data_IF_289720920654
#
_entry.id   IF_289720920654
#
_cell.length_a   1.000
_cell.length_b   1.000
_cell.length_c   1.000
_cell.angle_alpha   90.00
_cell.angle_beta   90.00
_cell.angle_gamma   90.00
#
_symmetry.space_group_name_H-M   'P 1'
#
loop_
_entity.id
_entity.type
_entity.pdbx_description
1 polymer ?
#
# COMPACT_ATOMS: atom_id res chain seq x y z
N UNK A 1 4.94 -24.62 -6.96
CA UNK A 1 5.04 -23.47 -6.89
C UNK A 1 3.82 -22.34 -6.05
N UNK A 2 2.96 -22.06 -6.41
CA UNK A 2 1.94 -21.61 -5.83
C UNK A 2 1.60 -22.38 -4.47
N UNK A 3 1.06 -23.62 -4.49
CA UNK A 3 1.22 -24.13 -2.98
C UNK A 3 2.42 -23.84 -1.99
N UNK A 4 3.83 -24.20 -2.24
CA UNK A 4 4.37 -23.60 -1.65
C UNK A 4 4.68 -21.68 -1.41
N UNK A 5 4.42 -20.93 -2.11
CA UNK A 5 4.23 -19.73 -1.81
C UNK A 5 3.09 -19.50 -0.92
N UNK A 6 1.77 -20.36 -0.83
CA UNK A 6 0.89 -20.06 -0.12
C UNK A 6 1.25 -20.33 1.50
N UNK A 7 2.06 -21.54 1.53
CA UNK A 7 2.96 -22.21 2.86
C UNK A 7 3.81 -20.93 3.55
N UNK A 8 4.82 -20.12 2.46
CA UNK A 8 5.28 -19.49 2.71
C UNK A 8 5.15 -18.27 3.63
N UNK A 9 3.89 -17.76 2.83
CA UNK A 9 3.17 -16.72 2.96
C UNK A 9 2.31 -16.76 4.29
N UNK A 10 1.91 -18.06 4.50
CA UNK A 10 0.89 -18.13 6.12
C UNK A 10 2.16 -18.66 7.12
N UNK A 11 3.49 -19.03 6.61
CA UNK A 11 4.57 -18.52 8.20
C UNK A 11 4.94 -17.32 8.49
N UNK A 12 5.44 -16.94 7.02
CA UNK A 12 6.13 -15.66 6.67
C UNK A 12 5.47 -14.00 7.12
N UNK A 13 4.55 -14.18 6.77
CA UNK A 13 3.20 -13.24 6.59
C UNK A 13 3.55 -12.53 5.18
N UNK A 14 4.44 -12.89 4.22
CA UNK A 14 5.06 -12.14 3.07
C UNK A 14 5.78 -13.18 2.13
N UNK A 15 5.28 -12.85 0.48
CA UNK A 15 6.35 -13.70 -0.21
C UNK A 15 6.52 -12.56 -1.34
N UNK A 16 7.48 -12.99 -2.33
CA UNK A 16 8.20 -12.33 -3.38
C UNK A 16 7.73 -13.33 -4.51
N UNK A 17 7.00 -12.59 -5.21
CA UNK A 17 6.21 -13.57 -6.57
C UNK A 17 7.19 -13.14 -7.81
N UNK A 18 8.33 -13.83 -8.62
CA UNK A 18 8.98 -13.13 -9.58
C UNK A 18 7.76 -13.57 -10.86
N UNK A 19 8.81 -13.02 -11.73
CA UNK A 19 7.98 -12.55 -12.95
C UNK A 19 6.89 -12.23 -13.67
N UNK A 20 5.70 -11.62 -12.54
CA UNK A 20 4.59 -11.88 -12.38
C UNK A 20 4.12 -10.69 -13.75
N UNK A 21 5.22 -9.72 -14.31
CA UNK A 21 4.78 -8.61 -15.36
C UNK A 21 5.87 -8.82 -16.33
N UNK A 22 6.55 -8.56 -17.54
CA UNK A 22 7.19 -8.38 -17.97
C UNK A 22 7.54 -7.05 -17.71
N UNK A 23 9.26 -6.65 -18.62
CA UNK A 23 9.80 -5.35 -18.24
C UNK A 23 9.09 -4.69 -19.12
N UNK A 24 8.55 -4.44 -20.42
CA UNK A 24 8.01 -3.66 -20.91
C UNK A 24 6.78 -3.10 -20.37
N UNK A 25 5.74 -3.92 -19.84
CA UNK A 25 4.81 -3.44 -19.03
C UNK A 25 5.10 -2.76 -17.74
N UNK A 26 6.12 -3.40 -17.46
CA UNK A 26 6.80 -2.33 -15.60
C UNK A 26 7.08 -0.79 -16.37
N UNK A 27 8.09 -0.68 -17.42
CA UNK A 27 8.11 0.74 -17.92
C UNK A 27 7.09 1.78 -18.12
N UNK A 28 6.53 0.56 -18.85
CA UNK A 28 4.91 1.42 -19.45
C UNK A 28 4.06 2.16 -18.13
N UNK A 29 4.22 1.12 -17.19
CA UNK A 29 3.36 1.62 -15.75
C UNK A 29 4.27 2.66 -15.05
N UNK A 30 5.56 2.83 -15.29
CA UNK A 30 6.23 3.40 -14.44
C UNK A 30 5.64 5.19 -15.22
N UNK A 31 6.26 4.78 -16.37
CA UNK A 31 5.72 6.33 -16.91
C UNK A 31 4.24 7.05 -16.48
N UNK A 32 3.28 5.73 -16.42
CA UNK A 32 1.89 6.53 -16.73
C UNK A 32 1.43 6.64 -14.79
N UNK A 33 2.42 6.36 -13.96
CA UNK A 33 2.31 6.45 -12.79
C UNK A 33 3.04 7.80 -12.50
N UNK A 34 4.51 8.01 -13.25
CA UNK A 34 5.55 9.44 -13.10
C UNK A 34 4.45 10.44 -13.56
N UNK A 35 3.74 10.24 -15.03
CA UNK A 35 2.89 11.44 -15.08
C UNK A 35 2.09 11.67 -13.86
N UNK A 36 1.13 10.77 -13.22
CA UNK A 36 0.01 10.63 -12.26
C UNK A 36 0.25 11.49 -11.07
N UNK A 37 1.36 11.11 -10.76
CA UNK A 37 2.29 11.59 -9.46
C UNK A 37 2.23 13.34 -9.80
N UNK A 38 3.30 13.51 -10.94
CA UNK A 38 3.59 14.84 -11.79
C UNK A 38 2.34 15.96 -11.28
N UNK A 39 1.08 15.71 -11.77
CA UNK A 39 -0.23 15.91 -11.78
C UNK A 39 -0.63 15.93 -10.55
N UNK A 40 -0.78 15.43 -9.56
CA UNK A 40 -1.27 15.29 -8.37
C UNK A 40 -0.27 16.09 -7.46
N UNK A 41 1.01 16.08 -7.67
CA UNK A 41 1.77 16.90 -6.99
C UNK A 41 2.24 18.05 -7.96
N UNK A 42 2.02 18.85 -8.97
CA UNK A 42 2.35 19.68 -9.47
C UNK A 42 2.17 20.86 -8.69
N UNK A 43 1.46 21.35 -7.27
CA UNK A 43 1.65 22.66 -6.52
C UNK A 43 2.24 22.08 -5.62
N UNK A 44 3.06 21.17 -5.03
CA UNK A 44 3.99 21.07 -3.95
C UNK A 44 5.55 21.08 -4.63
N UNK A 45 5.80 22.28 -4.57
CA UNK A 45 7.05 22.86 -4.60
C UNK A 45 8.16 22.56 -3.51
N UNK A 46 8.04 21.92 -2.33
CA UNK A 46 8.95 21.68 -1.49
C UNK A 46 9.99 20.93 -1.67
N UNK A 47 11.11 21.08 -1.08
CA UNK A 47 12.07 20.19 -1.26
C UNK A 47 12.05 19.05 -0.29
N UNK A 48 12.63 17.88 0.04
CA UNK A 48 12.89 16.92 0.58
C UNK A 48 13.01 17.54 2.41
N UNK A 49 14.00 18.30 1.67
CA UNK A 49 14.19 19.00 3.42
C UNK A 49 12.83 19.68 4.64
N UNK A 50 12.15 20.32 3.71
CA UNK A 50 10.96 20.69 3.69
C UNK A 50 10.24 20.31 4.17
N UNK A 51 9.93 18.91 4.00
CA UNK A 51 8.86 18.38 3.95
C UNK A 51 9.28 17.36 5.96
N UNK A 52 7.63 17.18 6.09
CA UNK A 52 7.54 16.38 7.72
C UNK A 52 8.56 14.97 7.54
N UNK A 53 9.02 15.17 8.63
CA UNK A 53 9.79 13.36 8.95
C UNK A 53 9.16 12.64 7.72
N UNK A 54 7.70 12.31 7.86
CA UNK A 54 7.20 11.15 7.31
C UNK A 54 7.31 11.23 5.83
N UNK A 55 6.89 12.51 5.30
CA UNK A 55 6.78 12.85 4.03
C UNK A 55 8.15 12.68 3.24
N UNK A 56 9.14 12.67 4.40
CA UNK A 56 10.62 12.46 3.91
C UNK A 56 11.13 11.15 3.47
N UNK A 57 10.23 9.95 3.98
CA UNK A 57 10.19 8.81 3.96
C UNK A 57 9.69 8.03 2.23
N UNK A 58 8.71 8.98 2.30
CA UNK A 58 8.05 8.74 0.55
C UNK A 58 7.13 9.62 0.52
N UNK A 59 6.95 10.33 -0.82
CA UNK A 59 5.46 10.90 -1.10
C UNK A 59 4.43 10.02 -1.76
N UNK A 60 3.30 10.70 -1.16
CA UNK A 60 2.22 9.20 -1.23
C UNK A 60 1.12 10.22 -2.23
N UNK A 61 0.82 9.18 -2.95
CA UNK A 61 -0.39 9.73 -3.74
C UNK A 61 -1.42 8.64 -4.15
N UNK A 62 -2.74 8.66 -3.10
CA UNK A 62 -3.45 7.32 -3.41
C UNK A 62 -4.75 7.67 -4.02
N UNK A 63 -5.07 6.18 -4.42
CA UNK A 63 -6.71 6.39 -5.16
C UNK A 63 -6.77 6.38 -6.40
N UNK A 64 -5.06 6.42 -7.30
CA UNK A 64 -4.54 6.64 -8.67
C UNK A 64 -5.82 6.07 -9.33
N UNK A 65 -6.08 4.90 -8.99
CA UNK A 65 -6.93 4.29 -10.21
C UNK A 65 -8.16 4.49 -10.51
N UNK A 66 -8.71 5.75 -9.40
CA UNK A 66 -10.08 6.22 -9.49
C UNK A 66 -10.26 6.85 -10.94
N UNK A 67 -9.18 8.35 -11.19
CA UNK A 67 -8.88 9.32 -12.13
C UNK A 67 -8.04 8.51 -13.43
N UNK A 68 -7.19 7.65 -13.38
CA UNK A 68 -6.02 7.01 -14.34
C UNK A 68 -6.29 5.73 -14.90
N UNK A 69 -6.89 5.60 -15.61
CA UNK A 69 -7.70 4.30 -16.65
C UNK A 69 -6.64 3.50 -16.33
N UNK A 70 -5.66 3.75 -17.03
CA UNK A 70 -4.43 2.72 -17.24
C UNK A 70 -3.55 2.35 -16.28
N UNK A 71 -3.68 2.97 -14.70
CA UNK A 71 -3.26 2.74 -13.25
C UNK A 71 -4.47 1.89 -12.93
N UNK A 72 -5.49 2.22 -13.35
CA UNK A 72 -6.95 1.02 -13.40
C UNK A 72 -6.63 -0.40 -13.78
N UNK A 73 -6.00 -0.55 -14.41
CA UNK A 73 -5.56 -1.70 -15.36
C UNK A 73 -5.03 -2.36 -14.20
N UNK A 74 -3.66 -1.89 -14.03
CA UNK A 74 -2.68 -2.41 -12.76
C UNK A 74 -3.20 -2.72 -11.76
N UNK A 75 -3.82 -1.65 -11.02
CA UNK A 75 -4.60 -2.50 -9.61
C UNK A 75 -5.57 -3.10 -9.77
N UNK A 76 -6.09 -3.29 -10.95
CA UNK A 76 -7.62 -4.85 -10.73
C UNK A 76 -6.41 -5.47 -12.51
N UNK A 77 -5.12 -5.54 -12.36
CA UNK A 77 -4.68 -7.10 -12.99
C UNK A 77 -5.03 -8.18 -12.41
N UNK A 78 -5.32 -9.02 -12.81
CA UNK A 78 -5.64 -10.21 -12.30
C UNK A 78 -4.84 -11.31 -12.03
N UNK A 79 -3.78 -11.24 -12.57
CA UNK A 79 -2.58 -11.99 -12.25
C UNK A 79 -2.24 -11.40 -10.57
N UNK A 80 -2.09 -10.29 -10.41
CA UNK A 80 -2.20 -9.72 -9.05
C UNK A 80 -3.00 -10.05 -8.10
N UNK A 81 -4.42 -9.55 -8.46
CA UNK A 81 -5.20 -9.91 -7.77
C UNK A 81 -6.16 -11.56 -7.05
N UNK A 82 -5.78 -12.57 -8.60
CA UNK A 82 -5.95 -14.04 -8.35
C UNK A 82 -4.31 -14.33 -7.09
N UNK A 83 -3.18 -14.01 -7.02
CA UNK A 83 -1.84 -14.34 -6.45
C UNK A 83 -2.55 -14.05 -4.87
N UNK A 84 -2.96 -12.69 -4.52
CA UNK A 84 -3.63 -12.28 -3.35
C UNK A 84 -4.91 -12.91 -3.00
N UNK A 85 -5.86 -13.13 -3.71
CA UNK A 85 -6.80 -14.05 -3.30
C UNK A 85 -6.44 -15.26 -2.91
N UNK A 86 -5.97 -15.92 -3.59
CA UNK A 86 -4.99 -17.50 -3.43
C UNK A 86 -4.57 -17.85 -2.12
N UNK A 87 -3.24 -16.06 -1.86
CA UNK A 87 -2.44 -16.02 -0.55
C UNK A 87 -3.09 -16.09 0.33
N UNK A 88 -4.04 -15.33 0.62
CA UNK A 88 -5.24 -14.66 1.67
C UNK A 88 -6.39 -16.29 1.89
N UNK A 89 -6.39 -17.38 1.38
CA UNK A 89 -7.43 -18.54 0.76
C UNK A 89 -8.92 -17.71 0.83
N UNK A 90 -8.80 -17.08 0.17
CA UNK A 90 -10.28 -16.08 -0.04
C UNK A 90 -11.21 -16.80 -1.46
N UNK A 91 -12.35 -16.27 -1.84
CA UNK A 91 -12.99 -16.78 -3.00
C UNK A 91 -13.53 -15.27 -3.63
N UNK A 92 -13.22 -14.04 -3.23
CA UNK A 92 -13.16 -13.12 -3.27
C UNK A 92 -12.21 -11.52 -2.79
N UNK A 93 -12.59 -10.52 -3.55
CA UNK A 93 -11.58 -9.69 -3.41
C UNK A 93 -11.74 -8.72 -3.53
N UNK A 94 -11.94 -7.43 -2.71
CA UNK A 94 -12.14 -6.01 -2.88
C UNK A 94 -10.72 -4.94 -2.74
N UNK A 95 -10.53 -3.70 -3.62
CA UNK A 95 -9.71 -2.86 -3.52
C UNK A 95 -10.00 -1.99 -2.25
N UNK A 96 -8.88 -1.85 -1.49
CA UNK A 96 -9.03 -0.79 -0.07
C UNK A 96 -8.71 0.33 -0.46
N UNK A 97 -7.79 0.28 -1.17
CA UNK A 97 -7.48 1.45 -1.89
C UNK A 97 -5.41 1.53 -2.79
N UNK A 98 -5.76 1.81 -3.67
CA UNK A 98 -3.94 2.02 -4.36
C UNK A 98 -3.50 3.60 -3.89
N UNK A 99 -1.88 3.11 -4.19
CA UNK A 99 -0.71 4.43 -3.88
C UNK A 99 -0.35 4.43 -4.40
N UNK A 100 0.60 5.02 -4.69
CA UNK A 100 2.00 5.10 -5.76
C UNK A 100 2.82 5.83 -4.46
N UNK A 101 3.81 5.05 -4.06
CA UNK A 101 5.07 5.79 -2.61
C UNK A 101 6.15 5.71 -3.64
N UNK A 102 6.49 7.55 -3.76
CA UNK A 102 8.04 7.79 -4.30
C UNK A 102 8.78 8.19 -3.27
N UNK A 103 10.38 7.33 -3.01
CA UNK A 103 11.20 8.08 -2.31
C UNK A 103 12.39 7.94 -2.99
N UNK A 104 12.23 9.83 -2.41
CA UNK A 104 13.45 10.36 -3.40
C UNK A 104 14.64 9.96 -2.85
N UNK A 105 15.48 10.40 -3.63
CA UNK A 105 17.14 10.29 -3.48
C UNK A 105 17.23 11.07 -2.58
N UNK A 106 18.06 10.72 -1.11
CA UNK A 106 18.37 11.26 0.02
C UNK A 106 18.00 10.38 0.93
N UNK A 107 16.36 10.28 0.15
CA UNK A 107 14.42 10.16 1.11
C UNK A 107 15.04 9.36 2.06
N UNK A 108 14.39 9.14 3.77
CA UNK A 108 15.28 8.50 4.63
C UNK A 108 14.06 7.30 4.68
N UNK A 109 14.82 6.70 5.71
CA UNK A 109 13.91 4.87 5.83
C UNK A 109 12.62 5.24 6.29
N UNK A 110 11.68 4.17 5.80
CA UNK A 110 10.02 4.00 6.88
C UNK A 110 10.15 3.43 7.58
N UNK A 111 10.08 3.39 9.07
CA UNK A 111 10.09 3.12 10.21
C UNK A 111 8.98 2.22 10.06
N UNK A 112 9.57 1.11 11.18
CA UNK A 112 8.54 -0.42 11.31
C UNK A 112 7.00 0.10 11.60
N UNK A 113 6.46 -0.85 11.01
CA UNK A 113 4.88 -0.43 11.13
C UNK A 113 4.08 -1.56 10.41
N UNK A 114 2.61 -1.65 10.75
CA UNK A 114 2.13 -2.87 10.02
C UNK A 114 0.58 -2.08 9.45
N UNK A 115 -0.19 -2.48 8.30
CA UNK A 115 -0.74 -2.01 7.67
C UNK A 115 -2.17 -1.49 8.10
N UNK A 116 -2.74 -2.50 8.79
CA UNK A 116 -3.96 -2.99 9.49
C UNK A 116 -4.50 -1.92 10.27
N UNK A 117 -3.61 -1.58 11.32
CA UNK A 117 -4.10 -0.38 12.23
C UNK A 117 -4.29 1.05 12.17
N UNK A 118 -4.12 0.95 10.52
CA UNK A 118 -4.51 2.40 9.76
C UNK A 118 -6.00 2.24 9.32
N UNK A 119 -6.48 1.17 9.07
CA UNK A 119 -7.85 0.46 8.56
C UNK A 119 -8.73 0.02 9.18
N UNK A 120 -9.71 1.01 8.96
CA UNK A 120 -11.25 0.87 10.17
C UNK A 120 -12.21 -0.47 9.48
N UNK A 121 -11.28 -2.00 9.25
CA UNK A 121 -11.51 -3.09 8.49
C UNK A 121 -11.54 -3.59 9.84
N UNK A 122 -12.61 -4.86 9.96
CA UNK A 122 -12.85 -5.59 11.09
C UNK A 122 -11.84 -6.58 11.33
N UNK A 123 -12.08 -7.09 9.87
CA UNK A 123 -11.23 -8.56 9.51
C UNK A 123 -9.70 -8.58 9.13
N UNK A 124 -8.92 -8.93 9.58
CA UNK A 124 -7.84 -9.28 9.37
C UNK A 124 -7.58 -9.74 7.72
N UNK A 125 -7.90 -10.09 7.28
CA UNK A 125 -7.87 -10.84 5.81
C UNK A 125 -7.53 -9.00 4.66
N UNK A 126 -6.44 -8.57 5.18
CA UNK A 126 -5.94 -7.91 4.66
C UNK A 126 -4.23 -8.03 3.64
N UNK A 127 -4.21 -7.79 2.36
CA UNK A 127 -3.07 -8.20 1.53
C UNK A 127 -2.66 -7.08 0.87
N UNK A 128 -1.13 -6.40 1.03
CA UNK A 128 -0.53 -5.42 -0.18
C UNK A 128 0.05 -5.95 -0.97
N UNK A 129 0.15 -5.81 -2.04
CA UNK A 129 1.10 -6.41 -3.39
C UNK A 129 0.96 -4.57 -3.60
N UNK A 130 2.91 -5.00 -3.66
CA UNK A 130 4.07 -3.99 -3.50
C UNK A 130 4.47 -4.40 -4.88
N UNK A 131 4.46 -3.37 -5.70
CA UNK A 131 4.43 -3.51 -7.49
C UNK A 131 6.10 -2.31 -7.70
N UNK A 132 7.22 -2.82 -7.53
CA UNK A 132 8.19 -2.12 -7.94
C UNK A 132 8.02 -1.27 -9.61
N UNK A 133 8.06 -0.31 -9.31
CA UNK A 133 8.02 -0.03 -10.95
C UNK A 133 9.90 0.46 -11.59
N UNK A 134 10.48 0.19 -10.69
CA UNK A 134 12.38 -0.25 -11.18
C UNK A 134 12.45 -1.37 -10.13
N UNK A 135 14.18 -1.88 -10.48
CA UNK A 135 14.74 -2.73 -9.18
C UNK A 135 14.87 -1.97 -8.18
N UNK A 136 14.78 -3.10 -7.28
CA UNK A 136 15.13 -2.85 -5.64
C UNK A 136 16.07 -3.12 -5.51
N UNK A 137 17.27 -2.43 -4.71
CA UNK A 137 17.91 -3.18 -3.66
C UNK A 137 18.58 -2.76 -2.50
N UNK A 138 19.62 -2.43 -2.00
CA UNK A 138 19.72 -2.08 -0.21
C UNK A 138 20.34 -0.69 -0.64
N UNK A 139 20.84 -0.06 -1.88
CA UNK A 139 20.16 1.20 -1.92
C UNK A 139 19.37 2.64 -1.95
N UNK A 140 18.14 1.48 -2.64
CA UNK A 140 17.20 2.61 -3.06
C UNK A 140 16.10 2.30 -2.45
N UNK A 141 15.54 1.77 -1.45
CA UNK A 141 14.53 2.08 -0.32
C UNK A 141 14.00 0.46 -0.44
N UNK A 142 14.90 -0.48 -0.31
CA UNK A 142 15.02 -1.74 0.00
C UNK A 142 13.45 -2.00 1.38
N UNK A 143 12.50 -3.28 0.82
CA UNK A 143 11.67 -3.16 1.25
C UNK A 143 11.76 -4.76 2.48
N UNK A 144 12.00 -4.38 3.80
CA UNK A 144 12.05 -5.27 4.80
C UNK A 144 11.16 -5.90 6.02
N UNK A 145 10.85 -7.11 6.09
CA UNK A 145 9.92 -7.78 7.28
C UNK A 145 10.13 -8.53 8.20
N UNK A 146 9.39 -8.58 9.31
CA UNK A 146 9.56 -9.40 10.09
C UNK A 146 8.72 -10.33 10.28
N UNK A 147 9.70 -12.09 9.98
CA UNK A 147 9.10 -12.75 9.31
C UNK A 147 8.00 -13.63 10.70
N UNK A 148 6.71 -13.82 10.05
CA UNK A 148 5.61 -14.18 11.41
C UNK A 148 5.24 -13.58 12.39
N UNK A 149 5.84 -12.11 12.33
CA UNK A 149 5.41 -11.23 12.61
C UNK A 149 3.22 -11.24 12.85
N UNK A 150 2.43 -11.45 11.44
CA UNK A 150 1.69 -11.25 11.31
C UNK A 150 0.46 -12.28 12.25
N UNK A 151 1.29 -13.42 12.69
CA UNK A 151 0.86 -14.56 13.18
C UNK A 151 0.27 -13.71 14.97
N UNK A 152 1.41 -12.46 15.37
CA UNK A 152 0.53 -11.87 16.39
C UNK A 152 -0.23 -11.13 15.93
N UNK A 153 -2.39 -11.60 15.96
CA UNK A 153 -3.08 -10.82 15.62
C UNK A 153 -3.42 -9.45 16.32
N UNK A 154 -2.55 -9.21 17.28
CA UNK A 154 -2.81 -7.76 17.75
C UNK A 154 -2.86 -6.42 16.59
N UNK A 155 -3.53 -5.60 16.57
CA UNK A 155 -3.61 -4.54 16.15
C UNK A 155 -2.82 -3.27 16.84
N UNK A 156 -1.57 -3.41 16.95
CA UNK A 156 -0.67 -2.15 17.47
C UNK A 156 -0.09 -1.12 16.87
N UNK A 157 -1.43 0.04 17.15
CA UNK A 157 -1.57 1.46 16.29
C UNK A 157 0.58 1.96 16.60
N UNK A 158 1.53 2.15 15.87
CA UNK A 158 2.57 3.01 15.43
C UNK A 158 2.63 4.28 14.96
N UNK A 159 2.38 5.49 15.26
CA UNK A 159 2.45 6.53 14.84
C UNK A 159 3.63 6.55 14.63
N UNK A 160 3.80 6.19 13.03
CA UNK A 160 4.79 6.41 12.04
C UNK A 160 4.73 8.32 11.45
N UNK A 161 3.53 9.56 11.77
CA UNK A 161 3.10 10.30 11.25
C UNK A 161 4.49 11.25 12.35
N UNK A 162 4.03 11.01 13.41
CA UNK A 162 4.68 12.39 13.98
C UNK A 162 6.19 11.98 14.95
N UNK A 163 7.03 11.22 14.02
CA UNK A 163 8.83 11.33 14.30
C UNK A 163 9.25 10.13 13.83
N UNK A 164 10.25 9.85 14.65
CA UNK A 164 11.32 8.58 14.24
C UNK A 164 10.66 7.69 15.80
N UNK A 165 10.38 6.38 14.70
CA UNK A 165 10.05 5.47 15.64
C UNK A 165 11.31 4.83 16.40
N UNK A 166 10.88 4.63 18.37
CA UNK A 166 12.25 3.94 18.62
C UNK A 166 12.58 2.67 18.26
N UNK A 167 13.66 1.99 17.25
CA UNK A 167 13.34 0.85 17.21
C UNK A 167 13.15 -0.63 18.24
N UNK A 168 14.18 0.23 19.41
CA UNK A 168 13.96 -0.83 20.84
C UNK A 168 12.76 -0.91 21.16
N UNK A 169 11.84 -0.06 21.66
CA UNK A 169 10.77 0.42 22.21
C UNK A 169 9.85 -0.28 20.98
N UNK A 170 10.08 -0.48 19.72
CA UNK A 170 9.18 -1.14 19.20
C UNK A 170 9.25 -2.75 19.00
N UNK A 171 10.45 -3.20 18.75
CA UNK A 171 10.93 -4.44 19.04
C UNK A 171 10.42 -4.90 20.62
N UNK A 172 10.32 -4.48 21.45
CA UNK A 172 10.15 -4.83 22.89
C UNK A 172 8.15 -4.79 22.69
N UNK A 173 7.68 -3.61 22.91
CA UNK A 173 6.24 -3.89 22.58
C UNK A 173 5.38 -4.64 21.31
N UNK A 174 6.30 -4.98 20.29
CA UNK A 174 5.76 -6.08 20.08
C UNK A 174 6.23 -7.20 19.63
N UNK A 175 6.98 -7.49 20.57
CA UNK A 175 7.92 -8.97 21.01
C UNK A 175 8.44 -9.72 19.95
N UNK A 176 8.97 -8.88 19.27
CA UNK A 176 10.09 -8.73 18.27
C UNK A 176 11.79 -8.76 18.37
N UNK A 177 11.90 -8.86 19.92
CA UNK A 177 13.27 -8.53 19.72
C UNK A 177 14.36 -9.47 19.50
N UNK A 178 13.59 -10.75 19.34
CA UNK A 178 15.05 -11.65 18.56
C UNK A 178 14.68 -12.13 17.34
N UNK A 179 13.35 -11.20 16.40
CA UNK A 179 13.28 -11.48 15.00
C UNK A 179 14.57 -10.37 14.40
N UNK A 180 15.06 -11.26 13.34
CA UNK A 180 15.43 -10.52 12.34
C UNK A 180 14.91 -9.79 10.94
N UNK A 181 14.87 -8.58 10.60
CA UNK A 181 14.47 -8.29 9.29
C UNK A 181 14.90 -8.82 8.42
N UNK A 182 14.12 -9.63 7.33
CA UNK A 182 14.05 -10.08 6.04
C UNK A 182 14.07 -9.15 5.20
N UNK A 183 14.69 -8.09 4.29
CA UNK A 183 15.06 -7.69 3.46
C UNK A 183 14.69 -8.38 1.77
N UNK A 184 14.27 -7.61 0.95
CA UNK A 184 14.07 -8.33 -0.13
C UNK A 184 14.66 -7.83 -1.21
N UNK A 185 15.24 -8.44 -1.86
CA UNK A 185 15.53 -7.55 -3.61
C UNK A 185 14.50 -7.33 -4.46
N UNK A 186 14.04 -7.17 -5.25
CA UNK A 186 13.33 -7.38 -6.54
C UNK A 186 13.52 -6.66 -7.33
N UNK A 187 13.34 -8.12 -8.77
CA UNK A 187 14.08 -7.41 -9.98
C UNK A 187 12.71 -6.70 -10.60
N UNK A 188 12.53 -6.23 -11.99
CA UNK A 188 11.80 -5.88 -12.29
C UNK A 188 10.91 -6.62 -13.04
N UNK A 189 9.69 -6.72 -12.56
CA UNK A 189 8.81 -7.48 -12.73
C UNK A 189 7.83 -8.40 -11.46
N UNK A 190 8.70 -8.19 -10.85
CA UNK A 190 8.71 -8.99 -9.36
C UNK A 190 7.60 -8.11 -8.54
N UNK A 191 6.90 -9.29 -7.88
CA UNK A 191 5.49 -8.54 -6.90
C UNK A 191 5.82 -9.16 -5.32
N UNK A 192 6.18 -7.84 -4.51
CA UNK A 192 6.03 -8.58 -2.77
C UNK A 192 4.47 -8.61 -2.33
N UNK A 193 3.92 -9.16 -2.06
CA UNK A 193 2.88 -9.66 -1.34
C UNK A 193 2.78 -9.29 0.34
N UNK A 194 2.24 -9.14 1.09
CA UNK A 194 2.53 -9.03 2.35
C UNK A 194 0.97 -9.14 3.41
N UNK A 195 0.62 -9.65 4.24
CA UNK A 195 -0.23 -9.75 5.57
C UNK A 195 -0.61 -7.97 6.12
N UNK A 196 -1.50 -7.53 6.08
CA UNK A 196 -1.82 -6.26 6.52
C UNK A 196 -1.46 -6.83 8.16
N UNK A 197 -1.27 -7.63 8.50
CA UNK A 197 -0.58 -7.58 10.02
C UNK A 197 0.81 -8.28 10.15
N UNK A 198 1.25 -7.64 8.45
CA UNK A 198 3.26 -8.04 8.96
C UNK A 198 4.03 -7.12 8.86
N UNK A 199 4.63 -6.75 10.09
CA UNK A 199 5.21 -5.80 10.39
C UNK A 199 6.21 -5.77 9.35
N UNK A 200 6.78 -4.22 8.76
CA UNK A 200 7.78 -4.34 7.69
C UNK A 200 8.18 -2.57 7.96
N UNK A 201 9.11 -2.67 7.18
CA UNK A 201 9.88 -1.19 6.97
C UNK A 201 10.90 -0.92 5.76
N UNK A 202 11.53 -0.11 5.77
CA UNK A 202 11.71 0.33 4.14
C UNK A 202 13.20 0.89 4.94
N UNK A 203 14.62 0.45 3.79
CA UNK A 203 15.96 1.21 4.24
C UNK A 203 15.60 2.74 3.36
N UNK A 204 16.63 3.56 3.92
CA UNK A 204 16.69 5.40 3.08
C UNK A 204 16.96 4.60 1.54
N UNK A 205 17.04 5.54 1.28
CA UNK A 205 17.63 5.43 -0.57
C UNK A 205 18.60 6.42 -0.68
N UNK A 206 19.76 5.70 -0.62
CA UNK A 206 20.92 6.39 -0.66
C UNK A 206 21.54 6.62 -2.32
N UNK A 207 20.52 6.16 -3.45
CA UNK A 207 21.04 5.87 -4.88
C UNK A 207 21.07 7.62 -5.41
N UNK A 208 21.09 8.11 -6.54
CA UNK A 208 21.15 9.53 -6.96
C UNK A 208 19.73 9.44 -8.23
N UNK A 209 18.85 8.75 -7.75
CA UNK A 209 17.39 8.25 -8.32
C UNK A 209 16.31 8.12 -7.36
N UNK A 210 15.04 8.56 -7.86
CA UNK A 210 13.87 8.26 -6.88
C UNK A 210 13.74 6.53 -7.37
N UNK A 211 12.74 6.30 -6.28
CA UNK A 211 12.51 4.88 -6.14
C UNK A 211 10.60 5.25 -6.27
N UNK A 212 9.89 4.08 -7.69
CA UNK A 212 8.76 4.70 -7.71
C UNK A 212 8.52 2.94 -7.73
N UNK A 213 6.89 2.62 -6.96
CA UNK A 213 6.54 1.97 -6.65
C UNK A 213 4.91 2.16 -6.64
N UNK A 214 4.29 1.19 -6.93
CA UNK A 214 2.98 1.26 -7.20
C UNK A 214 1.98 0.28 -6.07
N UNK A 215 1.21 0.36 -5.15
CA UNK A 215 0.46 -0.90 -4.03
C UNK A 215 -0.76 -0.93 -4.27
N UNK A 216 -1.21 -2.02 -3.83
CA UNK A 216 -2.57 -1.69 -3.97
C UNK A 216 -2.83 -2.91 -3.09
N UNK A 217 -3.82 -2.23 -2.11
CA UNK A 217 -4.13 -2.91 -0.83
C UNK A 217 -5.28 -3.51 -0.91
N UNK A 218 -5.92 -5.02 -1.02
CA UNK A 218 -7.34 -5.65 -0.63
C UNK A 218 -7.40 -6.56 0.09
N UNK A 219 -8.41 -6.35 0.28
CA UNK A 219 -9.12 -7.06 1.81
C UNK A 219 -10.73 -8.13 1.03
N UNK A 220 -10.37 -8.86 2.12
CA UNK A 220 -11.81 -9.91 1.67
C UNK A 220 -12.62 -9.78 1.41
N UNK A 221 -14.03 -9.91 0.39
CA UNK A 221 -15.32 -9.56 -0.05
C UNK A 221 -16.04 -9.36 1.56
N UNK A 222 -17.19 -9.29 2.00
CA UNK A 222 -17.95 -9.19 2.94
C UNK A 222 -17.44 -8.48 4.29
N UNK A 223 -16.12 -8.11 4.11
CA UNK A 223 -15.49 -7.76 5.42
C UNK A 223 -16.41 -6.45 5.72
N UNK A 224 -16.15 -6.12 7.21
CA UNK A 224 -16.98 -4.94 7.85
C UNK A 224 -16.61 -3.92 8.33
N UNK A 225 -16.92 -2.43 8.22
CA UNK A 225 -16.18 -1.86 9.14
C UNK A 225 -16.36 -2.05 10.27
N UNK A 226 -15.37 -2.02 10.82
CA UNK A 226 -14.82 -2.27 12.27
C UNK A 226 -14.92 -1.60 13.71
N UNK A 227 -14.38 0.19 13.37
CA UNK A 227 -14.75 1.18 13.89
C UNK A 227 -14.80 2.38 13.58
N UNK A 228 -14.80 3.46 14.22
CA UNK A 228 -15.64 4.71 13.69
C UNK A 228 -13.74 5.57 13.03
N UNK A 229 -13.10 5.08 13.23
CA UNK A 229 -11.78 6.09 12.44
C UNK A 229 -12.25 6.24 11.13
N UNK A 230 -11.64 7.77 10.66
CA UNK A 230 -12.09 8.03 9.73
C UNK A 230 -10.94 7.08 8.66
N UNK A 231 -11.99 7.11 7.33
CA UNK A 231 -10.98 6.89 6.33
C UNK A 231 -11.83 6.91 5.16
N UNK A 232 -11.08 7.58 4.04
CA UNK A 232 -11.80 7.99 2.86
C UNK A 232 -12.73 6.66 1.93
N UNK A 233 -12.24 5.43 2.07
CA UNK A 233 -12.78 4.03 1.63
C UNK A 233 -14.02 3.65 2.18
N UNK A 234 -14.03 3.98 3.46
CA UNK A 234 -15.50 4.04 3.99
C UNK A 234 -16.25 5.44 4.55
N UNK A 235 -15.53 6.80 4.51
CA UNK A 235 -16.51 7.88 4.69
C UNK A 235 -16.92 8.40 3.81
N UNK A 236 -16.05 8.32 2.48
CA UNK A 236 -17.14 8.68 1.43
C UNK A 236 -18.29 8.42 0.80
N UNK A 237 -18.28 7.17 0.93
CA UNK A 237 -19.69 6.12 0.49
C UNK A 237 -20.48 6.37 1.98
N UNK A 238 -19.90 6.79 3.25
CA UNK A 238 -20.93 6.86 4.05
C UNK A 238 -21.24 5.34 5.09
N UNK A 239 -20.54 4.67 4.57
CA UNK A 239 -20.44 2.79 5.60
C UNK A 239 -20.41 3.06 6.48
N UNK A 240 -21.51 2.56 7.51
CA UNK A 240 -21.45 2.90 9.21
C UNK A 240 -20.57 1.68 9.80
N UNK A 241 -20.07 1.93 10.91
CA UNK A 241 -19.62 0.58 11.68
C UNK A 241 -20.10 -0.01 12.12
N UNK A 242 -19.97 -1.32 11.38
CA UNK A 242 -20.80 -2.69 11.65
C UNK A 242 -21.32 -3.29 10.44
N UNK A 243 -21.33 -2.09 9.73
CA UNK A 243 -22.28 -2.57 7.85
C UNK A 243 -20.87 -2.97 7.02
N UNK A 244 -21.24 -3.98 6.38
CA UNK A 244 -20.29 -4.43 5.27
C UNK A 244 -19.87 -3.09 4.09
N UNK A 245 -18.25 -3.33 4.08
CA UNK A 245 -17.54 -2.69 3.07
C UNK A 245 -17.98 -2.23 1.69
N UNK A 246 -19.32 -2.08 1.20
CA UNK A 246 -19.33 -2.41 -0.43
C UNK A 246 -20.08 -1.27 -1.09
N UNK A 247 -19.11 -0.68 -1.83
CA UNK A 247 -18.76 0.38 -2.58
C UNK A 247 -18.30 0.52 -4.70
N UNK A 248 -18.74 1.97 -4.64
CA UNK A 248 -18.09 1.75 -5.97
C UNK A 248 -16.67 2.56 -5.83
N UNK A 249 -16.52 3.09 -4.35
CA UNK A 249 -14.94 3.68 -3.83
C UNK A 249 -14.05 1.90 -3.61
N UNK A 250 -14.88 0.82 -3.45
CA UNK A 250 -14.38 -0.48 -2.73
C UNK A 250 -15.01 -1.26 -3.37
N UNK A 251 -14.61 -1.78 -4.92
CA UNK A 251 -15.47 -2.69 -5.89
C UNK A 251 -14.54 -4.05 -5.80
N UNK A 252 -15.30 -4.44 -6.04
CA UNK A 252 -14.59 -6.31 -6.60
C UNK A 252 -13.71 -6.12 -7.23
N UNK A 253 -12.35 -6.49 -6.69
CA UNK A 253 -11.34 -6.72 -7.58
C UNK A 253 -11.05 -7.78 -7.80
N UNK A 254 -11.33 -9.44 -7.23
CA UNK A 254 -11.60 -10.58 -7.54
C UNK A 254 -12.75 -11.31 -7.61
N UNK A 255 -12.75 -12.37 -8.30
CA UNK A 255 -13.01 -12.29 -9.85
C UNK A 255 -13.57 -11.30 -10.65
N UNK A 256 -13.13 -10.56 -11.46
CA UNK A 256 -14.01 -9.90 -12.18
C UNK A 256 -13.82 -9.96 -13.79
N UNK A 257 -14.88 -9.79 -14.11
CA UNK A 257 -15.02 -10.38 -16.07
C UNK A 257 -14.53 -8.66 -16.84
N UNK A 258 -14.96 -7.82 -15.84
CA UNK A 258 -14.61 -6.06 -16.62
C UNK A 258 -13.85 -5.21 -15.43
N UNK A 259 -13.09 -4.42 -15.73
CA UNK A 259 -12.29 -3.38 -14.77
C UNK A 259 -13.89 -2.42 -14.25
N UNK A 260 -13.83 -2.24 -13.07
CA UNK A 260 -14.46 -1.47 -12.60
C UNK A 260 -14.64 -0.79 -13.36
N UNK A 261 -15.75 0.42 -12.77
CA UNK A 261 -15.94 2.05 -13.75
C UNK A 261 -15.21 2.91 -12.73
N UNK A 262 -14.88 4.49 -13.18
CA UNK A 262 -14.43 5.49 -12.19
C UNK A 262 -16.00 5.59 -11.02
N UNK A 263 -15.54 5.86 -9.19
CA UNK A 263 -16.16 5.89 -8.62
C UNK A 263 -17.38 7.39 -8.80
N UNK A 264 -18.34 7.46 -8.84
CA UNK A 264 -19.25 8.50 -9.18
C UNK A 264 -18.09 10.14 -8.57
N UNK A 265 -17.56 9.75 -7.01
CA UNK A 265 -17.18 10.84 -6.43
C UNK A 265 -15.92 10.41 -6.49
N UNK A 266 -14.64 10.77 -6.87
CA UNK A 266 -13.58 10.25 -7.01
C UNK A 266 -13.16 10.96 -5.86
N UNK A 267 -11.54 10.59 -5.23
CA UNK A 267 -11.03 11.10 -4.61
C UNK A 267 -10.68 12.78 -4.53
N UNK A 268 -10.26 12.86 -5.80
CA UNK A 268 -9.90 14.64 -6.28
C UNK A 268 -11.05 15.07 -6.26
N UNK A 269 -12.06 14.43 -6.88
CA UNK A 269 -13.47 15.46 -6.82
C UNK A 269 -14.00 15.72 -5.18
N UNK A 270 -13.26 14.90 -4.07
CA UNK A 270 -13.12 14.85 -2.50
C UNK A 270 -12.63 16.10 -1.96
N UNK A 271 -11.25 16.16 -2.52
CA UNK A 271 -10.44 17.13 -1.99
C UNK A 271 -10.50 18.13 -2.67
N UNK A 272 -10.93 18.28 -3.98
CA UNK A 272 -11.35 19.48 -4.40
C UNK A 272 -12.65 20.15 -3.76
N UNK A 273 -14.09 19.83 -3.32
CA UNK A 273 -14.88 19.87 -2.25
C UNK A 273 -13.82 20.88 -1.57
N UNK A 274 -13.51 19.90 -0.65
CA UNK A 274 -12.80 20.25 0.75
C UNK A 274 -12.16 21.80 0.23
N UNK A 275 -11.64 21.83 -0.49
CA UNK A 275 -10.46 23.14 -0.50
C UNK A 275 -11.30 24.21 -1.36
N UNK A 276 -12.80 24.31 -1.50
CA UNK A 276 -13.78 24.94 -2.05
C UNK A 276 -14.10 25.27 -0.82
N UNK A 277 -14.46 24.37 -0.04
CA UNK A 277 -14.49 25.21 1.41
C UNK A 277 -14.02 25.44 2.85
N UNK A 278 -13.11 25.73 2.15
CA UNK A 278 -11.72 26.01 2.84
C UNK A 278 -11.45 25.25 4.18
N UNK A 279 -11.93 23.84 4.07
CA UNK A 279 -11.41 22.85 5.45
C UNK A 279 -10.06 21.96 4.99
N UNK A 280 -9.48 21.76 4.10
CA UNK A 280 -7.99 21.69 4.20
C UNK A 280 -6.92 22.48 4.12
N UNK A 281 -5.87 22.98 4.84
CA UNK A 281 -4.95 23.51 4.91
C UNK A 281 -4.86 24.58 4.29
N UNK A 282 -4.57 25.81 4.26
CA UNK A 282 -4.45 27.32 3.33
C UNK A 282 -2.54 27.04 3.43
N UNK A 283 -2.62 26.26 1.86
CA UNK A 283 -0.79 26.13 1.89
C UNK A 283 -0.05 27.60 2.20
#
# INVERSE_FOLDING_TARGET
MLKDLKKRFNEEGFVVVKDVFKAPEIEFYRQVVKEAIKERKQLDLRTLEDKSEYEQSFTQCQNLWEDYPEIRKLTFDQRVCQIAAELLNVSALRIWHDQALVKEAGGRETDPHHDQPYWPIKESNTITAWIPLCKIDKTNGQLGFYPGSHLNREKQFINIFSGKVDEGEFLNASNLTSSRVSYQDLDIGDVSFHHGLTFHRAKPNSSLSERIVHTAIYFEDGSTRGDDQFHFSVNRPNIKVGDKIESDVTPIAYPIKKLPNRPKQSISDEFMGYKMLGLLPKD
#
